data_IF_018739298418
#
_entry.id   IF_018739298418
#
_cell.length_a   1.000
_cell.length_b   1.000
_cell.length_c   1.000
_cell.angle_alpha   90.00
_cell.angle_beta   90.00
_cell.angle_gamma   90.00
#
_symmetry.space_group_name_H-M   'P 1'
#
loop_
_entity.id
_entity.type
_entity.pdbx_description
1 polymer ?
#
# COMPACT_ATOMS: atom_id res chain seq x y z
N UNK A 1 -10.42 0.24 11.05
CA UNK A 1 -11.47 0.45 9.89
C UNK A 1 -11.50 2.13 9.37
N UNK A 2 -10.97 2.88 8.28
CA UNK A 2 -10.94 4.02 7.79
C UNK A 2 -11.66 3.92 6.72
N UNK A 3 -12.04 5.44 5.93
CA UNK A 3 -12.38 5.41 5.18
C UNK A 3 -11.42 5.34 3.79
N UNK A 4 -10.38 6.29 3.75
CA UNK A 4 -9.25 6.23 3.03
C UNK A 4 -7.89 6.61 3.35
N UNK A 5 -7.75 6.55 4.97
CA UNK A 5 -6.35 6.22 5.30
C UNK A 5 -5.21 5.78 4.99
N UNK A 6 -4.28 6.62 4.60
CA UNK A 6 -2.93 5.89 4.28
C UNK A 6 -2.24 4.96 5.29
N UNK A 7 -2.84 5.70 6.72
CA UNK A 7 -2.65 4.07 8.19
C UNK A 7 -2.97 3.09 7.51
N UNK A 8 -4.28 2.91 6.71
CA UNK A 8 -4.88 1.19 6.96
C UNK A 8 -3.45 0.36 6.17
N UNK A 9 -2.52 0.75 5.61
CA UNK A 9 -1.35 0.11 5.14
C UNK A 9 -0.67 -0.66 6.27
N UNK A 10 -0.44 0.37 7.43
CA UNK A 10 0.19 -0.76 8.22
C UNK A 10 -0.50 -2.18 8.60
N UNK A 11 -1.77 -1.94 8.83
CA UNK A 11 -2.61 -3.49 9.69
C UNK A 11 -2.49 -4.04 8.02
N UNK A 12 -2.62 -3.95 6.77
CA UNK A 12 -2.96 -4.66 5.61
C UNK A 12 -1.30 -5.45 5.26
N UNK A 13 0.07 -4.38 6.12
CA UNK A 13 1.03 -5.20 5.69
C UNK A 13 1.61 -6.26 6.73
N UNK A 14 0.96 -6.21 7.54
CA UNK A 14 1.00 -7.55 8.60
C UNK A 14 -0.17 -8.19 8.86
N UNK A 15 -0.92 -8.27 7.91
CA UNK A 15 -2.07 -9.34 7.70
C UNK A 15 -3.02 -9.47 8.41
N UNK A 16 -3.12 -7.84 9.20
CA UNK A 16 -4.01 -7.19 9.82
C UNK A 16 -5.60 -7.18 9.20
N UNK A 17 -6.28 -8.20 9.19
CA UNK A 17 -8.29 -7.38 8.50
C UNK A 17 -8.34 -6.19 8.51
N UNK A 18 -8.37 -5.62 7.83
CA UNK A 18 -8.67 -4.07 7.73
C UNK A 18 -9.55 -3.75 6.73
N UNK A 19 -10.18 -2.84 7.22
CA UNK A 19 -11.83 -1.93 6.16
C UNK A 19 -11.81 -0.91 6.00
N UNK A 20 -12.16 -0.93 4.47
CA UNK A 20 -11.98 0.66 4.22
C UNK A 20 -13.25 0.93 2.93
N UNK A 21 -13.39 2.10 3.26
CA UNK A 21 -14.95 2.01 2.75
C UNK A 21 -15.06 3.40 1.01
N UNK A 22 -13.81 3.75 1.15
CA UNK A 22 -13.38 4.18 -0.23
C UNK A 22 -12.20 3.14 -0.99
N UNK A 23 -13.17 3.37 -2.54
CA UNK A 23 -11.52 2.70 -3.70
C UNK A 23 -10.43 3.76 -3.55
N UNK A 24 -10.42 5.01 -3.05
CA UNK A 24 -9.62 5.91 -3.36
C UNK A 24 -8.51 5.16 -1.67
N UNK A 25 -8.77 4.37 -1.15
CA UNK A 25 -8.32 3.51 -0.18
C UNK A 25 -6.78 3.10 -1.24
N UNK A 26 -5.62 3.30 -0.48
CA UNK A 26 -3.97 2.79 -1.14
C UNK A 26 -4.29 1.28 -0.79
N UNK A 27 -4.98 0.29 -0.13
CA UNK A 27 -4.76 -0.92 0.36
C UNK A 27 -5.97 -1.29 0.26
N UNK A 28 -6.95 -0.74 -1.06
CA UNK A 28 -8.45 -1.31 -1.60
C UNK A 28 -8.45 -2.64 -1.98
N UNK A 29 -7.02 -2.68 -2.73
CA UNK A 29 -7.02 -4.15 -3.64
C UNK A 29 -6.92 -5.78 -2.25
N UNK A 30 -6.40 -5.34 -1.42
CA UNK A 30 -6.12 -5.87 -0.12
C UNK A 30 -7.12 -6.03 1.48
N UNK A 31 -8.05 -5.32 1.03
CA UNK A 31 -8.80 -4.68 2.01
C UNK A 31 -10.35 -5.42 2.29
N UNK A 32 -10.80 -5.28 3.21
CA UNK A 32 -12.44 -5.86 3.49
C UNK A 32 -13.33 -4.28 3.15
N UNK A 33 -14.45 -4.61 2.55
CA UNK A 33 -15.25 -3.67 2.09
C UNK A 33 -16.04 -3.34 2.31
N UNK A 34 -17.08 -4.61 3.11
CA UNK A 34 -18.31 -4.75 3.33
C UNK A 34 -18.27 -4.86 5.22
N UNK A 35 -18.96 -4.26 5.93
CA UNK A 35 -18.98 -3.98 7.42
C UNK A 35 -19.73 -4.95 7.77
N UNK A 36 -20.29 -5.51 6.94
CA UNK A 36 -21.36 -6.83 7.21
C UNK A 36 -20.50 -7.73 7.71
N UNK A 37 -19.45 -8.11 7.39
CA UNK A 37 -18.09 -9.30 7.79
C UNK A 37 -17.13 -8.91 8.93
N UNK A 38 -17.56 -7.66 9.59
CA UNK A 38 -16.35 -7.30 10.18
C UNK A 38 -15.99 -8.44 11.77
N UNK A 39 -17.05 -9.35 12.18
CA UNK A 39 -17.12 -10.57 12.81
C UNK A 39 -16.39 -11.57 12.31
N UNK A 40 -16.40 -12.00 10.67
CA UNK A 40 -15.90 -12.91 10.07
C UNK A 40 -15.09 -12.47 8.83
N UNK A 41 -13.83 -11.40 8.75
CA UNK A 41 -13.59 -10.94 7.78
C UNK A 41 -12.97 -11.74 6.92
N UNK A 42 -12.69 -11.35 5.45
CA UNK A 42 -11.75 -12.38 4.47
C UNK A 42 -10.04 -11.76 4.52
N UNK A 43 -9.67 -12.73 4.63
CA UNK A 43 -8.01 -12.49 4.22
C UNK A 43 -7.37 -12.21 2.98
N UNK A 44 -7.54 -11.58 2.50
CA UNK A 44 -6.83 -11.88 0.82
C UNK A 44 -5.19 -11.95 1.04
N UNK A 45 -4.92 -12.76 0.23
CA UNK A 45 -3.34 -12.32 -0.40
C UNK A 45 -3.24 -11.10 -1.11
N UNK A 46 -1.92 -10.94 -0.26
CA UNK A 46 -1.33 -9.66 -0.21
C UNK A 46 0.32 -9.72 -0.53
N UNK A 47 0.42 -10.82 -1.18
CA UNK A 47 1.86 -10.86 -1.29
C UNK A 47 2.38 -9.96 -2.63
N UNK A 48 1.63 -9.90 -3.37
CA UNK A 48 1.99 -9.15 -4.91
C UNK A 48 2.01 -7.58 -4.46
N UNK A 49 0.76 -7.09 -3.52
CA UNK A 49 0.74 -5.48 -3.06
C UNK A 49 1.96 -4.79 -2.19
N UNK A 50 2.17 -5.97 -1.22
CA UNK A 50 3.26 -5.85 -0.26
C UNK A 50 4.70 -5.54 -1.29
N UNK A 51 4.61 -6.49 -2.04
CA UNK A 51 6.15 -5.85 -3.09
C UNK A 51 6.11 -4.99 -3.76
N UNK A 52 5.08 -4.68 -4.23
CA UNK A 52 4.55 -3.26 -5.34
C UNK A 52 5.11 -2.03 -4.82
N UNK A 53 4.60 -2.24 -2.99
CA UNK A 53 4.72 -0.60 -2.22
C UNK A 53 6.42 -1.16 -1.90
N UNK A 54 7.28 -2.31 -1.19
CA UNK A 54 8.59 -1.95 -1.40
C UNK A 54 9.32 -1.60 -2.50
N UNK A 55 9.10 -2.25 -3.74
CA UNK A 55 9.80 -1.33 -5.11
C UNK A 55 9.36 0.06 -5.10
N UNK A 56 8.51 0.68 -4.75
CA UNK A 56 8.12 2.16 -4.86
C UNK A 56 8.65 3.01 -3.14
N UNK A 57 9.05 2.02 -2.20
CA UNK A 57 10.06 2.74 -1.38
C UNK A 57 11.42 2.68 -1.49
N UNK A 58 11.77 4.17 -0.77
CA UNK A 58 13.56 4.34 -1.42
C UNK A 58 14.28 4.26 0.46
N UNK A 59 15.01 4.16 0.51
CA UNK A 59 15.95 4.73 1.72
C UNK A 59 16.16 6.52 1.51
N UNK A 60 16.61 6.66 2.86
CA UNK A 60 16.78 8.04 2.75
C UNK A 60 18.22 8.07 2.14
N UNK A 61 18.91 7.39 1.91
CA UNK A 61 20.28 6.81 0.98
C UNK A 61 20.46 7.02 -0.22
N UNK A 62 19.74 6.33 -0.62
CA UNK A 62 19.00 6.35 -2.12
C UNK A 62 18.43 7.88 -2.61
N UNK A 63 18.04 8.79 -1.91
CA UNK A 63 17.57 9.81 -1.98
C UNK A 63 18.69 10.67 -2.34
N UNK A 64 19.58 10.91 -0.93
CA UNK A 64 20.65 11.48 -1.13
C UNK A 64 21.46 11.75 -2.25
N UNK A 65 21.50 10.14 -2.56
CA UNK A 65 22.80 9.83 -3.50
C UNK A 65 22.14 9.93 -5.24
N UNK A 66 21.10 10.65 -4.83
CA UNK A 66 20.21 10.45 -6.64
C UNK A 66 19.93 9.61 -7.18
N UNK A 67 19.82 8.19 -6.77
CA UNK A 67 19.28 6.94 -7.37
C UNK A 67 17.79 6.87 -7.55
N UNK A 68 17.01 7.42 -6.55
CA UNK A 68 15.50 7.96 -6.87
C UNK A 68 15.71 8.48 -8.28
N UNK A 69 16.28 9.62 -8.39
CA UNK A 69 16.36 10.61 -9.84
C UNK A 69 16.98 9.80 -10.66
N UNK A 70 18.26 9.38 -11.22
CA UNK A 70 18.65 8.79 -11.96
C UNK A 70 17.88 7.79 -12.92
N UNK A 71 17.18 6.69 -11.46
CA UNK A 71 16.17 6.13 -12.10
C UNK A 71 14.39 6.51 -12.98
N UNK A 72 14.17 7.96 -12.45
CA UNK A 72 13.23 8.50 -13.26
C UNK A 72 13.67 9.47 -14.27
N UNK A 73 14.47 10.02 -14.04
CA UNK A 73 15.28 10.92 -15.01
C UNK A 73 14.94 10.54 -16.81
N UNK A 74 15.42 9.29 -16.71
CA UNK A 74 15.10 8.75 -17.87
C UNK A 74 13.89 8.30 -18.52
N UNK A 75 13.17 8.33 -17.82
CA UNK A 75 11.57 8.25 -17.68
C UNK A 75 11.01 9.51 -18.00
N UNK A 76 11.42 10.67 -17.52
CA UNK A 76 10.92 12.15 -17.68
C UNK A 76 11.63 12.57 -18.87
N UNK A 77 12.41 11.77 -19.52
CA UNK A 77 13.04 12.64 -20.91
C UNK A 77 14.00 13.56 -20.40
N UNK A 78 14.60 13.53 -19.28
CA UNK A 78 15.50 14.69 -18.67
C UNK A 78 17.37 13.98 -18.95
#
# INVERSE_FOLDING_TARGET
VTHNSTASIDSCVRGIPTFVTSDLALCWPVANRDLSKIETPDTPDRTQWVQDLGYKLWSEQEIKNGTVFKRFKTKLGL
#
